data_IF_341771638899
#
_entry.id   IF_341771638899
#
_cell.length_a   1.000
_cell.length_b   1.000
_cell.length_c   1.000
_cell.angle_alpha   90.00
_cell.angle_beta   90.00
_cell.angle_gamma   90.00
#
_symmetry.space_group_name_H-M   'P 1'
#
loop_
_entity.id
_entity.type
_entity.pdbx_description
1 polymer ?
#
# COMPACT_ATOMS: atom_id res chain seq x y z
N UNK A 1 9.08 19.99 -68.79
CA UNK A 1 7.75 19.91 -69.75
C UNK A 1 7.17 18.67 -70.35
N UNK A 2 6.30 17.91 -69.64
CA UNK A 2 5.55 17.01 -70.53
C UNK A 2 4.27 16.76 -69.60
N UNK A 3 3.01 17.30 -70.03
CA UNK A 3 1.60 16.71 -69.29
C UNK A 3 1.29 15.79 -70.17
N UNK A 4 1.06 14.47 -68.96
CA UNK A 4 0.29 13.51 -69.04
C UNK A 4 -1.52 14.02 -68.86
N UNK A 5 -2.28 13.88 -69.53
CA UNK A 5 -3.63 14.23 -69.99
C UNK A 5 -4.24 12.82 -69.66
N UNK A 6 -5.43 12.99 -69.24
CA UNK A 6 -6.62 12.13 -69.59
C UNK A 6 -6.89 11.32 -68.41
N UNK A 7 -8.22 11.60 -67.65
CA UNK A 7 -9.54 11.14 -67.67
C UNK A 7 -10.70 11.12 -66.88
N UNK A 8 -11.94 11.92 -67.42
CA UNK A 8 -13.65 11.69 -67.05
C UNK A 8 -13.42 11.45 -65.56
N UNK A 9 -14.26 12.56 -64.78
CA UNK A 9 -15.61 13.30 -65.44
C UNK A 9 -16.62 12.28 -65.36
N UNK A 10 -17.13 12.40 -64.55
CA UNK A 10 -18.98 12.03 -64.17
C UNK A 10 -19.49 12.36 -62.73
N UNK A 11 -19.88 13.58 -62.92
CA UNK A 11 -21.12 13.91 -61.94
C UNK A 11 -22.31 13.39 -62.50
N UNK A 12 -23.11 12.45 -61.11
CA UNK A 12 -24.48 12.57 -61.18
C UNK A 12 -25.02 13.26 -59.90
N UNK A 13 -25.93 13.71 -60.31
CA UNK A 13 -26.62 14.72 -59.75
C UNK A 13 -28.51 14.50 -59.71
N UNK A 14 -28.70 15.06 -58.91
CA UNK A 14 -30.40 14.33 -58.78
C UNK A 14 -31.05 13.64 -58.62
N UNK A 15 -31.68 13.23 -57.70
CA UNK A 15 -33.25 12.49 -57.03
C UNK A 15 -34.60 13.28 -57.92
N UNK A 16 -35.87 12.88 -57.58
CA UNK A 16 -36.59 12.26 -56.25
C UNK A 16 -38.07 11.27 -56.96
N UNK A 17 -38.54 11.05 -55.36
CA UNK A 17 -39.54 10.90 -54.98
C UNK A 17 -39.44 9.31 -54.40
N UNK A 18 -40.01 9.50 -52.69
CA UNK A 18 -41.41 10.11 -52.09
C UNK A 18 -42.34 9.03 -52.16
N UNK A 19 -43.34 8.45 -51.07
CA UNK A 19 -43.96 7.59 -50.46
C UNK A 19 -43.12 6.32 -49.70
N UNK A 20 -43.39 5.72 -48.69
CA UNK A 20 -44.60 6.34 -47.71
C UNK A 20 -43.93 5.71 -45.89
N UNK A 21 -44.95 6.21 -45.08
CA UNK A 21 -44.90 5.59 -43.93
C UNK A 21 -44.80 4.12 -43.13
N UNK A 22 -43.83 4.46 -42.58
CA UNK A 22 -43.70 3.47 -41.17
C UNK A 22 -43.45 3.29 -40.22
N UNK A 23 -44.83 3.38 -38.87
CA UNK A 23 -44.92 3.82 -37.39
C UNK A 23 -44.42 3.00 -36.77
N UNK A 24 -43.62 3.11 -35.93
CA UNK A 24 -43.05 3.08 -34.53
C UNK A 24 -41.87 2.05 -33.93
N UNK A 25 -40.79 2.65 -33.57
CA UNK A 25 -40.86 2.23 -32.35
C UNK A 25 -39.34 3.23 -31.33
N UNK A 26 -39.56 3.59 -30.68
CA UNK A 26 -38.74 3.99 -29.75
C UNK A 26 -37.62 2.91 -29.16
N UNK A 27 -36.53 2.70 -29.65
CA UNK A 27 -35.64 1.47 -29.09
C UNK A 27 -34.67 2.11 -28.67
N UNK A 28 -34.70 2.24 -27.02
CA UNK A 28 -33.61 2.48 -26.32
C UNK A 28 -32.65 1.50 -26.43
N UNK A 29 -31.78 1.78 -27.38
CA UNK A 29 -30.57 0.54 -27.48
C UNK A 29 -29.88 0.68 -26.26
N UNK A 30 -29.86 0.47 -25.22
CA UNK A 30 -29.10 0.14 -24.21
C UNK A 30 -27.99 -1.06 -24.56
N UNK A 31 -27.28 -1.19 -25.38
CA UNK A 31 -26.67 -2.00 -25.89
C UNK A 31 -25.85 -2.24 -24.70
N UNK A 32 -25.50 -4.29 -24.29
CA UNK A 32 -24.63 -4.27 -23.03
C UNK A 32 -23.26 -3.40 -23.38
N UNK A 33 -22.57 -2.42 -22.48
CA UNK A 33 -21.00 -2.41 -22.69
C UNK A 33 -20.36 -3.73 -23.04
N UNK A 34 -19.23 -3.48 -23.83
CA UNK A 34 -18.38 -4.68 -24.13
C UNK A 34 -17.53 -4.93 -22.71
N UNK A 35 -17.58 -5.53 -22.26
CA UNK A 35 -17.21 -6.41 -20.85
C UNK A 35 -15.26 -6.27 -21.20
N UNK A 36 -14.92 -5.67 -20.30
CA UNK A 36 -13.45 -5.55 -20.36
C UNK A 36 -13.06 -6.00 -19.24
N UNK A 37 -13.79 -6.65 -18.66
CA UNK A 37 -13.32 -7.40 -17.22
C UNK A 37 -12.19 -8.30 -17.24
N UNK A 38 -11.86 -9.33 -18.44
CA UNK A 38 -10.70 -10.32 -18.44
C UNK A 38 -9.57 -9.32 -18.19
N UNK A 39 -9.56 -7.55 -18.83
CA UNK A 39 -8.09 -7.25 -18.98
C UNK A 39 -7.90 -6.40 -17.89
N UNK A 40 -8.87 -5.95 -16.99
CA UNK A 40 -8.85 -5.43 -15.77
C UNK A 40 -8.17 -6.08 -14.71
N UNK A 41 -9.03 -7.38 -14.61
CA UNK A 41 -8.30 -8.15 -13.72
C UNK A 41 -6.92 -8.53 -14.00
N UNK A 42 -6.08 -8.73 -15.44
CA UNK A 42 -4.90 -9.17 -15.64
C UNK A 42 -4.03 -8.01 -15.14
N UNK A 43 -4.66 -6.95 -15.15
CA UNK A 43 -3.95 -5.57 -14.96
C UNK A 43 -3.67 -5.09 -13.32
N UNK A 44 -4.88 -5.39 -12.99
CA UNK A 44 -4.87 -5.35 -11.48
C UNK A 44 -3.82 -6.58 -10.47
N UNK A 45 -3.78 -7.78 -11.21
CA UNK A 45 -2.85 -8.82 -10.64
C UNK A 45 -1.09 -8.19 -11.09
N UNK A 46 -0.75 -7.98 -12.59
CA UNK A 46 -0.35 -7.75 -12.66
C UNK A 46 0.69 -6.43 -11.92
N UNK A 47 -0.42 -5.44 -11.33
CA UNK A 47 -0.05 -4.32 -10.02
C UNK A 47 1.02 -5.10 -8.88
N UNK A 48 -0.03 -6.08 -8.38
CA UNK A 48 0.62 -6.31 -7.21
C UNK A 48 1.82 -7.13 -7.11
N UNK A 49 1.81 -7.88 -8.27
CA UNK A 49 2.89 -8.63 -8.97
C UNK A 49 4.47 -7.34 -8.84
N UNK A 50 4.17 -6.53 -9.34
CA UNK A 50 5.19 -5.32 -10.04
C UNK A 50 5.80 -4.72 -9.18
N UNK A 51 4.48 -4.34 -7.64
CA UNK A 51 5.08 -3.84 -5.98
C UNK A 51 5.43 -4.63 -5.47
N UNK A 52 5.39 -5.73 -5.45
CA UNK A 52 6.17 -6.93 -4.75
C UNK A 52 7.52 -7.20 -5.44
N UNK A 53 7.67 -7.09 -7.13
CA UNK A 53 9.13 -6.96 -7.10
C UNK A 53 9.59 -5.41 -6.33
N UNK A 54 9.29 -4.56 -6.98
CA UNK A 54 10.11 -3.28 -6.48
C UNK A 54 9.80 -3.31 -5.06
N UNK A 55 9.36 -3.65 -4.10
CA UNK A 55 9.37 -4.20 -2.41
C UNK A 55 10.66 -5.03 -2.42
N UNK A 56 10.96 -6.30 -3.18
CA UNK A 56 12.23 -6.75 -3.11
C UNK A 56 13.55 -6.07 -3.75
N UNK A 57 13.68 -4.95 -4.13
CA UNK A 57 14.18 -4.06 -4.74
C UNK A 57 15.20 -4.92 -6.49
N UNK A 58 13.88 -5.54 -7.09
CA UNK A 58 14.18 -6.09 -8.03
C UNK A 58 13.47 -5.22 -9.52
N UNK A 59 14.38 -4.56 -9.53
CA UNK A 59 13.99 -3.43 -10.55
C UNK A 59 13.97 -3.70 -12.06
N UNK A 60 14.80 -4.62 -12.61
CA UNK A 60 14.93 -5.09 -13.60
C UNK A 60 13.16 -6.04 -14.24
N UNK A 61 13.08 -6.43 -13.11
CA UNK A 61 11.67 -7.76 -13.37
C UNK A 61 10.64 -7.14 -13.22
N UNK A 62 10.32 -5.83 -12.32
CA UNK A 62 9.41 -4.54 -12.12
C UNK A 62 8.97 -3.94 -13.71
N UNK A 63 10.52 -3.64 -14.05
CA UNK A 63 10.55 -2.61 -15.04
C UNK A 63 9.84 -3.49 -16.74
N UNK A 64 10.84 -4.73 -16.66
CA UNK A 64 10.17 -5.42 -17.86
C UNK A 64 8.35 -5.76 -17.60
N UNK A 65 7.53 -6.17 -16.65
CA UNK A 65 6.28 -6.53 -16.55
C UNK A 65 5.77 -4.90 -16.59
N UNK A 66 6.64 -4.01 -16.11
CA UNK A 66 5.39 -2.92 -16.14
C UNK A 66 5.35 -2.41 -17.96
N UNK A 67 6.31 -2.71 -18.69
CA UNK A 67 6.36 -2.50 -19.84
C UNK A 67 5.82 -3.45 -20.65
N UNK A 68 5.49 -4.74 -20.30
CA UNK A 68 4.48 -5.76 -21.06
C UNK A 68 3.08 -5.02 -20.35
N UNK A 69 2.73 -4.68 -19.24
CA UNK A 69 1.29 -4.25 -18.79
C UNK A 69 0.97 -3.30 -19.23
N UNK A 70 1.69 -2.32 -19.56
CA UNK A 70 1.22 -0.90 -20.38
C UNK A 70 0.81 -1.21 -21.64
N UNK A 71 1.60 -2.24 -22.56
CA UNK A 71 1.40 -2.37 -24.15
C UNK A 71 0.26 -3.08 -24.14
N UNK A 72 -0.63 -3.82 -23.09
CA UNK A 72 -1.84 -3.98 -23.10
C UNK A 72 -2.92 -3.23 -22.88
N UNK A 73 -2.48 -2.16 -21.74
CA UNK A 73 -3.28 -1.21 -20.88
C UNK A 73 -2.86 0.39 -20.51
N UNK A 74 -2.10 1.16 -22.51
CA UNK A 74 -1.82 2.50 -21.69
C UNK A 74 -2.19 3.37 -21.15
N UNK A 75 -3.55 3.02 -21.06
CA UNK A 75 -4.46 4.43 -20.44
C UNK A 75 -4.52 4.11 -18.64
N UNK A 76 -3.86 3.23 -18.46
CA UNK A 76 -3.46 2.40 -16.93
C UNK A 76 -2.97 3.79 -16.25
N UNK A 77 -3.51 4.78 -14.79
CA UNK A 77 -2.57 5.58 -14.21
C UNK A 77 -1.68 4.64 -13.30
N UNK A 78 -2.25 4.16 -13.17
CA UNK A 78 -1.25 2.79 -11.76
C UNK A 78 0.00 2.59 -12.48
N UNK A 79 -0.50 1.58 -13.78
CA UNK A 79 1.27 1.15 -14.82
C UNK A 79 1.88 2.58 -15.25
N UNK A 80 1.36 3.62 -15.52
CA UNK A 80 1.93 4.82 -15.50
C UNK A 80 2.90 5.37 -14.29
N UNK A 81 1.99 4.96 -12.95
CA UNK A 81 2.92 5.40 -11.77
C UNK A 81 3.97 4.98 -11.39
N UNK A 82 3.92 3.99 -11.82
CA UNK A 82 4.46 2.46 -11.60
C UNK A 82 5.89 2.54 -12.37
N UNK A 83 5.71 2.99 -13.31
CA UNK A 83 6.97 3.29 -14.48
C UNK A 83 7.80 4.36 -14.05
N UNK A 84 7.19 5.43 -14.02
CA UNK A 84 7.12 6.80 -13.41
C UNK A 84 8.35 6.60 -12.40
N UNK A 85 8.16 5.95 -10.86
CA UNK A 85 8.40 4.92 -9.78
C UNK A 85 9.97 4.84 -10.61
N UNK A 86 10.38 3.84 -11.50
CA UNK A 86 11.21 3.35 -11.38
C UNK A 86 12.48 3.74 -12.77
N UNK A 87 12.02 5.24 -13.44
CA UNK A 87 12.41 5.73 -14.63
C UNK A 87 13.10 7.04 -14.05
N UNK A 88 12.08 7.81 -13.08
CA UNK A 88 12.86 9.12 -12.90
C UNK A 88 13.17 9.20 -11.60
N UNK A 89 13.88 10.77 -11.32
CA UNK A 89 14.13 10.89 -10.08
C UNK A 89 13.29 11.15 -9.14
N UNK A 90 13.44 10.24 -8.28
CA UNK A 90 12.17 10.45 -6.53
C UNK A 90 12.03 12.06 -5.80
N UNK A 91 13.03 13.01 -6.39
CA UNK A 91 13.01 14.00 -5.87
C UNK A 91 12.40 15.00 -6.66
N UNK A 92 12.91 14.99 -8.33
CA UNK A 92 11.84 15.70 -9.33
C UNK A 92 10.51 15.03 -9.03
N UNK A 93 10.14 13.55 -8.98
CA UNK A 93 8.24 13.52 -8.40
C UNK A 93 7.74 13.68 -7.84
N UNK A 94 8.47 13.67 -5.85
CA UNK A 94 8.07 14.08 -4.78
C UNK A 94 8.12 15.57 -4.48
N UNK A 95 9.07 16.11 -5.12
CA UNK A 95 9.29 17.72 -4.85
C UNK A 95 10.85 17.54 -3.94
N UNK A 96 11.35 19.00 -3.89
CA UNK A 96 12.19 19.00 -3.23
C UNK A 96 12.52 19.43 -2.16
N UNK A 97 11.11 19.70 -1.44
CA UNK A 97 10.58 20.41 0.18
C UNK A 97 10.20 18.85 1.10
N UNK A 98 10.91 18.90 2.19
CA UNK A 98 10.85 17.45 3.10
C UNK A 98 10.66 17.89 4.38
N UNK A 99 10.73 17.17 5.26
CA UNK A 99 10.35 17.72 6.59
C UNK A 99 10.79 15.86 6.85
N UNK A 100 11.52 16.21 8.41
CA UNK A 100 12.03 15.05 9.05
C UNK A 100 10.58 13.85 9.89
N UNK A 101 10.94 12.78 9.97
CA UNK A 101 10.14 12.28 10.33
C UNK A 101 11.09 10.51 11.15
N UNK A 102 10.99 10.66 12.23
CA UNK A 102 11.53 9.53 13.06
C UNK A 102 10.23 8.11 12.83
N UNK A 103 11.14 6.88 12.75
CA UNK A 103 10.23 5.84 12.09
C UNK A 103 9.85 5.42 13.92
N UNK A 104 8.82 5.27 14.01
CA UNK A 104 8.27 4.87 15.05
C UNK A 104 8.01 3.04 14.92
N UNK A 105 8.13 2.44 15.80
CA UNK A 105 7.61 0.56 16.35
C UNK A 105 6.50 0.56 15.77
N UNK A 106 6.88 0.04 14.17
CA UNK A 106 5.28 -0.77 13.71
C UNK A 106 5.13 0.07 12.26
N UNK A 107 5.57 1.22 12.21
CA UNK A 107 5.80 1.71 11.11
C UNK A 107 5.85 1.37 9.97
N UNK A 108 5.95 0.86 8.81
CA UNK A 108 6.09 0.77 7.39
C UNK A 108 6.41 1.86 6.24
N UNK A 109 7.17 1.83 5.23
CA UNK A 109 7.16 2.75 4.34
C UNK A 109 5.89 3.22 3.46
N UNK A 110 5.14 1.37 3.58
CA UNK A 110 4.13 2.07 2.78
C UNK A 110 3.14 2.59 3.59
N UNK A 111 2.99 2.42 4.48
CA UNK A 111 1.87 2.98 6.09
C UNK A 111 2.30 4.14 5.37
N UNK A 112 3.57 4.96 5.76
CA UNK A 112 4.21 6.40 5.98
C UNK A 112 3.47 6.65 4.31
N UNK A 113 4.29 5.92 3.19
CA UNK A 113 3.44 6.43 1.58
C UNK A 113 2.15 6.66 1.89
N UNK A 114 1.26 5.82 2.29
CA UNK A 114 -0.16 6.42 2.25
C UNK A 114 -0.40 7.79 3.03
N UNK A 115 0.01 7.66 3.79
CA UNK A 115 -0.22 8.51 5.51
C UNK A 115 -0.07 10.02 4.64
N UNK A 116 1.32 10.09 4.13
CA UNK A 116 1.89 11.37 3.87
C UNK A 116 1.79 11.62 2.43
N UNK A 117 1.58 10.68 1.29
CA UNK A 117 2.17 10.93 -0.11
C UNK A 117 0.37 10.52 -0.30
N UNK A 118 -0.42 10.28 -0.05
CA UNK A 118 -1.87 9.62 -0.36
C UNK A 118 -2.16 8.35 -1.17
N UNK A 119 -1.12 7.25 -1.42
CA UNK A 119 -0.87 6.64 -1.98
C UNK A 119 0.05 5.37 -1.70
N UNK A 120 -0.58 3.84 -1.38
CA UNK A 120 0.58 3.43 -0.96
C UNK A 120 1.60 3.13 -1.95
N UNK A 121 1.27 2.64 -3.25
CA UNK A 121 2.19 2.69 -3.95
C UNK A 121 3.26 3.26 -4.47
N UNK A 122 3.24 4.36 -3.71
CA UNK A 122 4.32 5.02 -3.48
C UNK A 122 5.35 4.92 -2.71
N UNK A 123 5.93 3.35 -2.15
CA UNK A 123 6.26 3.10 -1.17
C UNK A 123 8.16 3.43 -1.76
N UNK A 124 8.08 2.95 -2.97
CA UNK A 124 9.40 2.41 -3.41
C UNK A 124 10.35 4.25 -4.17
N UNK A 125 8.60 4.83 -4.61
CA UNK A 125 9.69 5.96 -4.44
C UNK A 125 10.28 6.56 -3.27
N UNK A 126 9.50 6.67 -2.43
CA UNK A 126 9.78 7.21 -0.84
C UNK A 126 11.02 6.33 -0.49
N UNK A 127 11.12 4.87 -0.60
CA UNK A 127 12.56 4.56 -0.66
C UNK A 127 13.53 4.89 -1.07
N UNK A 128 13.77 5.16 -2.14
CA UNK A 128 14.69 5.87 -3.44
C UNK A 128 14.91 7.48 -2.91
N UNK A 129 13.79 8.04 -2.25
CA UNK A 129 14.01 9.24 -1.66
C UNK A 129 14.96 9.16 -0.43
N UNK A 130 15.27 8.26 0.32
CA UNK A 130 15.59 8.34 1.95
C UNK A 130 16.63 7.61 1.34
N UNK A 131 17.34 7.39 -0.33
CA UNK A 131 18.53 6.44 -0.27
C UNK A 131 18.24 4.76 0.02
N UNK A 132 17.01 4.45 0.32
CA UNK A 132 16.64 2.80 1.04
C UNK A 132 16.66 2.23 -0.27
N UNK A 133 17.69 1.15 -0.61
CA UNK A 133 17.47 -0.02 -1.65
C UNK A 133 16.32 -1.20 -1.59
N UNK A 134 15.98 -1.08 -0.65
CA UNK A 134 15.01 -2.46 0.06
C UNK A 134 14.03 -1.13 0.45
N UNK A 135 12.25 -1.45 0.02
CA UNK A 135 11.74 -0.73 1.03
C UNK A 135 11.07 -1.63 1.91
N UNK A 136 11.54 -2.64 2.25
CA UNK A 136 11.47 -4.00 3.48
C UNK A 136 11.80 -3.69 4.60
N UNK A 137 13.60 -2.73 4.29
CA UNK A 137 14.62 -2.73 5.79
C UNK A 137 14.48 -1.35 6.50
N UNK A 138 12.69 -1.18 6.52
CA UNK A 138 12.61 0.29 7.52
C UNK A 138 13.08 0.13 8.84
N UNK A 139 14.08 0.89 9.48
CA UNK A 139 14.50 0.50 11.02
C UNK A 139 13.68 1.39 12.02
N UNK A 140 13.11 0.94 12.84
CA UNK A 140 12.49 2.11 14.09
C UNK A 140 13.74 3.11 14.41
N UNK A 141 13.18 3.94 14.50
CA UNK A 141 14.48 5.02 15.36
C UNK A 141 15.17 5.61 14.24
N UNK A 142 15.01 4.95 12.74
CA UNK A 142 15.51 5.68 11.56
C UNK A 142 14.76 7.12 11.40
N UNK A 143 15.68 7.89 10.93
CA UNK A 143 15.15 9.48 10.45
C UNK A 143 15.12 9.29 8.65
N UNK A 144 13.98 9.45 8.05
CA UNK A 144 13.31 9.31 7.11
C UNK A 144 12.89 10.77 6.24
N UNK A 145 13.32 11.39 5.54
CA UNK A 145 12.90 12.53 4.62
C UNK A 145 11.55 12.43 4.29
N UNK A 146 10.55 12.95 4.53
CA UNK A 146 9.25 12.94 4.07
C UNK A 146 8.69 13.94 3.50
N UNK A 147 8.40 13.90 2.08
CA UNK A 147 8.07 14.92 0.99
C UNK A 147 7.19 15.51 1.17
N UNK A 148 7.20 16.64 1.33
CA UNK A 148 5.80 17.56 1.43
C UNK A 148 6.01 18.29 2.77
N UNK A 149 4.85 19.27 3.05
CA UNK A 149 5.03 20.00 4.40
C UNK A 149 4.54 19.08 5.57
N UNK A 150 5.36 19.25 6.82
CA UNK A 150 4.83 18.72 7.65
C UNK A 150 3.48 19.22 8.45
N UNK A 151 3.04 17.75 8.66
CA UNK A 151 1.88 18.21 9.05
C UNK A 151 1.76 19.11 10.52
N UNK A 152 0.92 19.92 10.95
CA UNK A 152 0.86 20.74 12.39
C UNK A 152 0.78 20.08 13.29
N UNK A 153 2.14 19.99 14.63
CA UNK A 153 2.41 19.26 15.36
C UNK A 153 1.02 19.25 16.39
N UNK A 154 0.11 18.38 16.35
CA UNK A 154 -1.04 18.05 17.18
C UNK A 154 0.24 17.85 18.62
N UNK A 155 0.06 19.15 19.33
CA UNK A 155 0.87 19.34 20.83
C UNK A 155 -0.04 18.06 21.69
N UNK A 156 0.79 17.04 21.85
CA UNK A 156 0.68 16.21 22.26
C UNK A 156 1.00 17.22 24.16
N UNK A 157 0.64 17.12 25.09
CA UNK A 157 1.01 17.88 26.11
C UNK A 157 2.18 16.65 26.83
N UNK A 158 3.51 16.73 26.27
CA UNK A 158 4.72 16.29 26.75
C UNK A 158 5.00 16.93 28.24
N UNK A 159 4.40 15.69 29.33
CA UNK A 159 5.26 16.12 30.41
C UNK A 159 6.59 16.33 30.02
N UNK A 160 7.43 17.51 30.09
CA UNK A 160 9.01 17.66 30.06
C UNK A 160 9.40 16.78 31.05
N UNK A 161 10.53 16.10 30.83
CA UNK A 161 11.34 15.97 31.49
C UNK A 161 11.91 16.90 32.49
N UNK A 162 11.85 17.35 34.28
CA UNK A 162 12.32 18.36 34.90
C UNK A 162 13.85 18.09 34.75
N UNK A 163 14.63 19.09 33.64
CA UNK A 163 16.20 18.77 34.00
C UNK A 163 16.44 19.24 35.24
N UNK A 164 16.71 19.00 35.78
CA UNK A 164 17.32 19.74 37.61
C UNK A 164 18.67 18.95 37.59
N UNK A 165 19.57 20.42 37.05
CA UNK A 165 21.05 20.28 37.42
C UNK A 165 21.14 22.01 37.89
N UNK A 166 22.20 22.44 38.21
CA UNK A 166 23.51 21.55 39.45
C UNK A 166 23.75 22.06 40.72
N UNK A 167 23.57 21.41 41.68
CA UNK A 167 24.86 21.82 42.67
C UNK A 167 24.94 20.59 43.75
N UNK A 168 26.40 20.69 43.46
CA UNK A 168 27.68 20.31 44.51
C UNK A 168 27.32 19.17 45.88
N UNK A 169 28.74 18.14 45.15
CA UNK A 169 29.24 16.91 45.82
C UNK A 169 29.22 16.68 47.12
N UNK A 170 29.44 15.55 48.28
CA UNK A 170 30.01 14.60 47.48
C UNK A 170 29.42 13.26 47.99
N UNK A 171 30.35 11.97 47.20
CA UNK A 171 30.35 10.79 47.27
C UNK A 171 30.40 10.75 49.39
N UNK A 172 29.61 9.58 49.37
CA UNK A 172 29.74 8.39 51.03
C UNK A 172 29.48 6.96 50.69
N UNK A 173 30.20 6.14 50.05
CA UNK A 173 30.40 4.81 50.02
C UNK A 173 28.91 3.90 50.74
N UNK A 174 28.27 2.95 50.13
CA UNK A 174 27.28 2.53 50.95
C UNK A 174 27.29 1.37 49.77
N UNK A 175 27.67 -0.04 50.89
CA UNK A 175 28.40 -1.38 51.01
C UNK A 175 27.49 -2.21 49.63
N UNK A 176 28.42 -3.63 49.94
CA UNK A 176 28.20 -4.54 48.78
C UNK A 176 27.60 -5.81 49.57
N UNK A 177 26.09 -5.80 48.66
CA UNK A 177 25.27 -7.07 48.84
C UNK A 177 23.69 -7.08 49.44
N UNK A 178 23.01 -8.09 49.44
CA UNK A 178 22.45 -9.14 48.55
C UNK A 178 21.38 -8.68 47.69
N UNK A 179 21.45 -8.59 46.57
CA UNK A 179 19.86 -9.12 45.72
C UNK A 179 20.66 -10.50 44.88
N UNK A 180 20.21 -11.50 45.36
CA UNK A 180 18.54 -12.12 45.23
C UNK A 180 18.07 -12.52 44.03
N UNK A 181 17.96 -13.40 44.23
CA UNK A 181 17.54 -14.67 43.37
C UNK A 181 16.37 -14.26 42.25
N UNK A 182 16.92 -14.45 40.49
CA UNK A 182 16.23 -14.23 39.67
C UNK A 182 14.97 -14.83 39.60
N UNK A 183 13.78 -13.27 39.04
CA UNK A 183 12.52 -13.65 39.11
C UNK A 183 12.29 -14.41 37.67
N UNK A 184 11.64 -15.72 37.77
CA UNK A 184 11.32 -16.22 36.80
C UNK A 184 10.34 -15.05 35.48
N UNK A 185 10.71 -15.64 34.19
CA UNK A 185 10.34 -14.52 33.23
C UNK A 185 8.80 -13.89 33.70
N UNK A 186 8.76 -12.71 34.35
CA UNK A 186 7.53 -11.93 33.96
C UNK A 186 7.12 -12.11 32.12
N UNK A 187 5.85 -12.63 31.87
CA UNK A 187 5.34 -13.03 30.44
C UNK A 187 5.75 -11.51 29.80
N UNK A 188 6.71 -11.22 28.69
CA UNK A 188 7.22 -9.96 28.16
C UNK A 188 5.76 -10.07 27.22
N UNK A 189 4.90 -9.00 27.28
CA UNK A 189 4.15 -8.51 26.00
C UNK A 189 5.03 -8.16 25.30
N UNK A 190 4.55 -9.44 24.07
CA UNK A 190 5.95 -8.92 22.38
C UNK A 190 4.73 -8.54 21.71
N UNK A 191 4.66 -7.32 21.79
CA UNK A 191 3.49 -6.45 20.58
C UNK A 191 4.35 -7.11 18.91
N UNK A 192 5.83 -7.25 19.00
CA UNK A 192 6.07 -7.45 17.59
C UNK A 192 5.49 -8.70 17.01
N UNK A 193 5.97 -10.26 17.83
CA UNK A 193 5.46 -11.02 17.82
C UNK A 193 4.07 -10.69 17.59
N UNK A 194 3.44 -10.75 18.08
CA UNK A 194 1.36 -10.23 17.83
C UNK A 194 1.59 -9.73 17.20
N UNK A 195 1.83 -8.79 16.37
CA UNK A 195 1.49 -8.32 15.13
C UNK A 195 1.80 -9.05 13.88
N UNK A 196 2.77 -9.77 14.15
CA UNK A 196 3.38 -10.72 12.85
C UNK A 196 2.04 -11.48 12.46
N UNK A 197 1.75 -12.24 13.90
CA UNK A 197 0.62 -13.24 14.25
C UNK A 197 -0.74 -12.97 13.76
N UNK A 198 -1.06 -11.27 13.74
CA UNK A 198 -2.23 -10.78 13.31
C UNK A 198 -1.97 -10.56 11.77
N UNK A 199 -1.11 -10.11 11.37
CA UNK A 199 -1.08 -10.04 9.98
C UNK A 199 -1.36 -11.22 9.24
N UNK A 200 -0.48 -12.58 9.56
CA UNK A 200 -0.56 -13.91 8.97
C UNK A 200 -2.07 -14.26 9.45
N UNK A 201 -2.55 -14.27 10.49
CA UNK A 201 -4.23 -14.38 10.87
C UNK A 201 -5.40 -13.84 9.83
N UNK A 202 -4.89 -12.18 9.68
CA UNK A 202 -5.67 -11.45 8.58
C UNK A 202 -5.41 -12.04 6.86
N UNK A 203 -4.38 -12.72 6.62
CA UNK A 203 -4.18 -13.42 5.50
C UNK A 203 -4.71 -14.75 5.32
N UNK A 204 -4.39 -15.52 6.50
CA UNK A 204 -5.69 -16.50 6.64
C UNK A 204 -6.86 -16.74 6.21
N UNK A 205 -7.38 -15.39 6.59
CA UNK A 205 -8.94 -15.23 6.61
C UNK A 205 -9.32 -15.15 4.94
N UNK A 206 -8.32 -13.94 3.88
CA UNK A 206 -8.85 -13.83 2.61
C UNK A 206 -8.47 -15.24 1.78
N UNK A 207 -7.75 -15.85 2.55
CA UNK A 207 -7.73 -17.23 1.58
C UNK A 207 -8.85 -18.67 1.88
N UNK A 208 -9.63 -18.21 2.97
CA UNK A 208 -10.84 -19.42 3.01
C UNK A 208 -10.55 -20.02 4.74
N UNK A 209 -9.07 -19.61 4.90
CA UNK A 209 -8.69 -20.56 6.71
C UNK A 209 -9.03 -19.85 7.30
N UNK A 210 -10.33 -20.00 7.59
CA UNK A 210 -11.04 -19.35 9.24
C UNK A 210 -10.58 -20.37 10.46
N UNK A 211 -10.14 -21.31 10.39
CA UNK A 211 -9.70 -22.03 11.58
C UNK A 211 -8.68 -21.34 11.99
N UNK A 212 -7.16 -21.16 10.84
CA UNK A 212 -6.33 -21.23 10.96
C UNK A 212 -6.25 -19.62 11.48
N UNK A 213 -6.67 -18.87 10.87
CA UNK A 213 -6.32 -17.39 11.35
C UNK A 213 -7.00 -17.21 13.06
N UNK A 214 -8.13 -18.15 13.28
CA UNK A 214 -8.30 -17.88 14.66
C UNK A 214 -7.52 -18.10 15.63
N UNK A 215 -6.77 -19.19 15.49
CA UNK A 215 -5.81 -19.95 15.83
C UNK A 215 -4.45 -18.64 15.99
N UNK A 216 -4.19 -18.17 14.77
CA UNK A 216 -3.05 -17.22 14.78
C UNK A 216 -3.30 -15.67 15.65
N UNK A 217 -4.58 -15.44 15.78
CA UNK A 217 -5.18 -14.51 16.22
C UNK A 217 -5.40 -14.53 17.79
N UNK A 218 -5.25 -15.62 18.01
CA UNK A 218 -5.41 -15.84 19.71
C UNK A 218 -3.83 -16.04 20.28
N UNK A 219 -3.29 -16.73 19.61
CA UNK A 219 -1.74 -16.12 19.65
C UNK A 219 -1.71 -15.10 19.84
N UNK A 220 -1.95 -13.84 18.81
CA UNK A 220 -1.14 -12.59 18.81
C UNK A 220 -2.16 -12.50 20.18
N UNK A 221 -2.94 -11.92 20.29
CA UNK A 221 -3.91 -11.90 21.84
C UNK A 221 -3.37 -12.13 22.77
N UNK A 222 -2.43 -13.06 23.02
CA UNK A 222 -2.13 -14.17 24.25
C UNK A 222 -0.46 -12.50 24.54
N UNK A 223 -0.27 -12.35 22.98
CA UNK A 223 0.82 -11.61 23.14
C UNK A 223 0.95 -10.47 23.58
N UNK A 224 -0.02 -9.41 23.21
CA UNK A 224 -0.40 -8.30 23.14
C UNK A 224 -2.19 -7.93 23.55
N UNK A 225 -2.32 -8.73 24.67
CA UNK A 225 -3.86 -8.43 25.15
C UNK A 225 -4.48 -6.97 25.31
N UNK A 226 -3.47 -5.99 25.25
CA UNK A 226 -4.21 -4.48 25.63
C UNK A 226 -4.25 -4.10 24.05
N UNK A 227 -4.13 -5.29 22.63
CA UNK A 227 -4.49 -4.58 20.98
C UNK A 227 -5.44 -4.76 20.98
N UNK A 228 -6.52 -3.35 20.77
CA UNK A 228 -7.90 -3.72 20.78
C UNK A 228 -8.05 -3.95 18.87
N UNK A 229 -7.21 -3.80 17.83
CA UNK A 229 -7.64 -4.30 17.02
C UNK A 229 -7.22 -5.90 16.97
N UNK A 230 -6.71 -6.49 17.37
CA UNK A 230 -6.68 -8.01 17.51
C UNK A 230 -7.74 -8.62 18.05
N UNK A 231 -8.45 -7.93 19.33
CA UNK A 231 -9.51 -8.55 19.64
C UNK A 231 -10.41 -8.04 18.68
N UNK A 232 -10.69 -7.30 17.81
CA UNK A 232 -12.07 -6.95 16.66
C UNK A 232 -11.62 -8.28 15.74
N UNK A 233 -10.62 -8.15 15.13
CA UNK A 233 -9.91 -9.13 14.21
C UNK A 233 -10.67 -10.45 14.86
N UNK A 234 -9.64 -10.98 15.83
CA UNK A 234 -10.00 -12.57 16.50
C UNK A 234 -11.66 -12.86 16.66
N UNK A 235 -12.48 -12.24 17.24
CA UNK A 235 -13.92 -11.96 17.14
C UNK A 235 -14.57 -12.04 15.69
N UNK A 236 -13.93 -11.44 15.03
CA UNK A 236 -14.54 -11.45 13.53
C UNK A 236 -14.25 -12.90 12.74
N UNK A 237 -12.67 -13.20 13.07
CA UNK A 237 -12.46 -14.94 12.68
C UNK A 237 -13.37 -16.06 13.19
N UNK A 238 -13.79 -15.71 14.53
CA UNK A 238 -14.48 -16.36 15.30
C UNK A 238 -16.00 -16.81 14.79
N UNK A 239 -16.36 -15.56 14.08
CA UNK A 239 -17.80 -15.45 14.01
C UNK A 239 -17.78 -16.12 12.24
N UNK A 240 -16.70 -16.14 11.48
CA UNK A 240 -16.37 -16.54 10.05
C UNK A 240 -16.33 -18.38 10.28
N UNK A 241 -15.72 -18.54 11.29
CA UNK A 241 -15.40 -20.31 11.22
C UNK A 241 -16.52 -20.80 11.86
N UNK A 242 -17.23 -20.12 12.78
CA UNK A 242 -18.32 -20.68 13.27
C UNK A 242 -19.63 -20.84 12.26
N UNK A 243 -19.77 -19.94 11.27
CA UNK A 243 -20.87 -19.98 10.11
C UNK A 243 -20.02 -21.08 9.17
N UNK A 244 -18.71 -21.28 8.91
CA UNK A 244 -18.06 -22.28 8.21
C UNK A 244 -18.50 -23.62 8.51
N UNK A 245 -18.19 -23.85 9.38
CA UNK A 245 -18.27 -25.40 10.57
C UNK A 245 -19.48 -25.65 10.45
N UNK A 246 -20.88 -24.91 10.74
CA UNK A 246 -22.43 -25.16 10.45
C UNK A 246 -22.87 -25.36 9.17
N UNK A 247 -21.75 -25.34 7.92
CA UNK A 247 -22.13 -25.08 6.75
C UNK A 247 -21.57 -26.74 6.22
N UNK A 248 -21.06 -27.24 7.25
CA UNK A 248 -20.16 -28.29 6.79
C UNK A 248 -21.07 -30.14 7.68
#
# INVERSE_FOLDING_TARGET
>A
MTFDLLRASSRRVFRPALFAAGIALAGCASGPRPVSAPAAATSAQNIETIAEYLNLGDTDTARKLIKASLKRDPNNATLALLRDSVTRDPVELLGPKSFDYVVQPGDTLAALADRYLGNRLMTYQLARYNGIAKPIQLAAGQTLRIPGTAPAPVRRATSAPTRSAPAAAPSRAQPARPQAANPAPSARIDPVAARQLRTQGLSALNKGGAAKAVQLLRRAAVLDPGNGAIKTDLARAERIAATVRARK
#
